data_IF_046123529240
#
_entry.id   IF_046123529240
#
_cell.length_a   1.000
_cell.length_b   1.000
_cell.length_c   1.000
_cell.angle_alpha   90.00
_cell.angle_beta   90.00
_cell.angle_gamma   90.00
#
_symmetry.space_group_name_H-M   'P 1'
#
loop_
_entity.id
_entity.type
_entity.pdbx_description
1 polymer ?
#
# COMPACT_ATOMS: atom_id res chain seq x y z
N UNK A 1 12.39 -18.09 -16.48
CA UNK A 1 11.64 -16.96 -15.15
C UNK A 1 10.96 -18.07 -14.65
N UNK A 2 11.31 -18.33 -13.74
CA UNK A 2 10.58 -19.77 -13.27
C UNK A 2 9.26 -18.82 -12.27
N UNK A 3 7.91 -19.87 -12.87
CA UNK A 3 7.00 -19.32 -12.04
C UNK A 3 6.90 -19.16 -10.34
N UNK A 4 8.34 -19.67 -9.91
CA UNK A 4 8.26 -19.04 -8.32
C UNK A 4 8.53 -17.71 -8.35
N UNK A 5 8.95 -16.59 -9.59
CA UNK A 5 9.55 -15.66 -9.20
C UNK A 5 8.17 -14.49 -9.30
N UNK A 6 7.37 -15.25 -10.03
CA UNK A 6 5.82 -14.46 -10.40
C UNK A 6 5.09 -14.80 -9.17
N UNK A 7 5.14 -15.70 -8.19
CA UNK A 7 4.04 -15.87 -6.78
C UNK A 7 5.24 -15.13 -5.80
N UNK A 8 6.69 -14.96 -5.66
CA UNK A 8 6.72 -14.77 -4.96
C UNK A 8 6.91 -13.01 -4.68
N UNK A 9 6.57 -12.43 -5.96
CA UNK A 9 6.60 -10.68 -5.65
C UNK A 9 4.94 -10.75 -6.09
N UNK A 10 3.97 -11.56 -5.99
CA UNK A 10 2.67 -11.52 -5.62
C UNK A 10 2.21 -11.52 -3.95
N UNK A 11 3.31 -12.13 -3.17
CA UNK A 11 2.91 -12.23 -1.88
C UNK A 11 4.15 -10.77 -1.28
N UNK A 12 5.13 -10.84 -2.22
CA UNK A 12 5.86 -9.28 -1.29
C UNK A 12 4.94 -8.44 -1.57
N UNK A 13 4.17 -7.98 -2.60
CA UNK A 13 3.00 -6.82 -2.67
C UNK A 13 1.96 -6.43 -1.35
N UNK A 14 1.57 -7.59 -1.16
CA UNK A 14 0.53 -8.05 0.16
C UNK A 14 1.24 -8.27 1.17
N UNK A 15 2.36 -8.30 1.17
CA UNK A 15 3.29 -7.70 2.92
C UNK A 15 3.02 -6.20 2.94
N UNK A 16 3.43 -6.07 2.00
CA UNK A 16 3.86 -4.15 2.00
C UNK A 16 2.67 -3.85 2.30
N UNK A 17 1.29 -3.96 1.46
CA UNK A 17 0.11 -3.39 1.95
C UNK A 17 -0.26 -3.94 3.90
N UNK A 18 -0.21 -4.93 3.43
CA UNK A 18 -0.66 -5.32 4.99
C UNK A 18 0.22 -4.63 6.26
N UNK A 19 1.69 -4.35 5.83
CA UNK A 19 2.31 -3.57 7.08
C UNK A 19 1.99 -1.41 7.22
N UNK A 20 1.10 -1.75 5.77
CA UNK A 20 0.74 -0.19 6.03
C UNK A 20 -0.72 -0.21 6.34
N UNK A 21 -1.22 -1.08 6.18
CA UNK A 21 -2.40 -1.23 6.98
C UNK A 21 -2.77 -1.62 8.23
N UNK A 22 -1.95 -2.73 8.82
CA UNK A 22 -1.79 -2.64 10.07
C UNK A 22 -1.41 -1.32 11.17
N UNK A 23 -0.44 -0.55 10.60
CA UNK A 23 0.02 0.57 11.42
C UNK A 23 -1.20 1.13 11.43
N UNK A 24 -1.94 1.39 10.43
CA UNK A 24 -3.48 2.26 10.38
C UNK A 24 -3.64 1.40 10.90
N UNK A 25 -4.79 0.76 11.24
CA UNK A 25 -5.24 0.21 12.08
C UNK A 25 -4.82 0.31 13.82
N UNK A 26 -3.82 -0.07 13.56
CA UNK A 26 -2.85 0.55 15.13
C UNK A 26 -2.82 1.81 15.55
N UNK A 27 -2.40 2.63 14.52
CA UNK A 27 -2.43 4.35 15.71
C UNK A 27 -4.03 4.53 15.42
N UNK A 28 -4.84 4.20 14.19
CA UNK A 28 -6.62 4.96 14.54
C UNK A 28 -7.27 4.09 15.80
N UNK A 29 -6.57 3.20 16.16
CA UNK A 29 -7.52 2.09 17.57
C UNK A 29 -6.25 2.85 18.13
N UNK A 30 -5.60 3.77 18.62
CA UNK A 30 -5.02 4.28 19.84
C UNK A 30 -5.00 5.65 19.67
N UNK A 31 -5.47 6.35 18.41
CA UNK A 31 -6.45 7.54 18.60
C UNK A 31 -7.86 7.81 18.94
N UNK A 32 -8.42 6.33 18.33
CA UNK A 32 -9.88 6.64 19.15
C UNK A 32 -9.88 6.73 20.45
N UNK A 33 -8.79 5.60 20.97
CA UNK A 33 -8.90 5.28 22.46
C UNK A 33 -8.44 6.79 22.97
N UNK A 34 -7.56 7.83 22.79
CA UNK A 34 -7.18 9.19 22.88
C UNK A 34 -8.59 9.68 23.10
N UNK A 35 -9.72 9.94 21.78
CA UNK A 35 -10.37 10.80 21.41
C UNK A 35 -11.65 10.55 22.58
N UNK A 36 -11.65 9.07 22.95
CA UNK A 36 -12.73 8.77 24.25
C UNK A 36 -12.47 9.31 25.89
N UNK A 37 -11.05 9.62 25.78
CA UNK A 37 -10.56 10.11 26.91
C UNK A 37 -10.59 11.41 27.24
N UNK A 38 -10.08 11.90 26.07
CA UNK A 38 -9.56 13.66 26.12
C UNK A 38 -10.62 14.50 26.05
N UNK A 39 -11.70 14.18 24.80
CA UNK A 39 -12.84 14.51 24.26
C UNK A 39 -13.94 14.06 23.93
N UNK A 40 -14.59 13.46 24.57
CA UNK A 40 -15.96 12.44 24.37
C UNK A 40 -16.86 13.15 22.85
N UNK A 41 -16.89 14.34 23.71
CA UNK A 41 -18.06 15.50 22.64
C UNK A 41 -17.54 15.68 21.35
N UNK A 42 -16.04 15.41 20.90
CA UNK A 42 -15.92 16.80 19.37
C UNK A 42 -14.46 14.96 19.14
N UNK A 43 -15.09 14.53 17.62
CA UNK A 43 -14.68 13.39 16.78
C UNK A 43 -13.37 14.37 16.00
N UNK A 44 -12.53 14.44 16.55
CA UNK A 44 -11.37 14.90 15.95
C UNK A 44 -10.39 13.45 15.27
N UNK A 45 -10.93 12.57 15.74
CA UNK A 45 -10.14 10.98 14.94
C UNK A 45 -10.90 10.72 13.29
N UNK A 46 -11.94 11.86 13.74
CA UNK A 46 -12.43 11.35 11.98
C UNK A 46 -11.25 11.74 10.76
N UNK A 47 -10.45 13.15 11.28
CA UNK A 47 -10.14 13.51 9.95
C UNK A 47 -8.42 13.06 9.74
N UNK A 48 -7.90 12.24 10.65
CA UNK A 48 -6.26 11.53 10.43
C UNK A 48 -7.16 10.48 10.44
N UNK A 49 -8.55 9.58 10.16
CA UNK A 49 -8.88 8.32 9.45
C UNK A 49 -9.37 8.54 8.27
N UNK A 50 -10.03 9.73 7.98
CA UNK A 50 -10.16 9.85 6.17
C UNK A 50 -9.03 10.48 6.02
N UNK A 51 -8.26 11.26 6.05
CA UNK A 51 -7.21 11.60 5.47
C UNK A 51 -6.26 10.53 5.13
N UNK A 52 -5.52 9.80 6.45
CA UNK A 52 -4.75 8.50 5.54
C UNK A 52 -5.54 7.22 5.35
N UNK A 53 -6.98 7.68 5.09
CA UNK A 53 -8.21 6.21 4.62
C UNK A 53 -7.55 6.31 2.98
N UNK A 54 -7.91 7.60 2.85
CA UNK A 54 -7.59 7.56 1.40
C UNK A 54 -6.33 6.68 0.76
N UNK A 55 -5.05 7.35 1.58
CA UNK A 55 -3.71 6.85 0.96
C UNK A 55 -3.66 4.90 1.27
N UNK A 56 -4.07 4.73 2.59
CA UNK A 56 -4.45 3.49 2.50
C UNK A 56 -5.67 2.57 1.51
N UNK A 57 -6.60 3.08 0.96
CA UNK A 57 -7.64 2.80 0.28
C UNK A 57 -6.73 2.46 -1.25
N UNK A 58 -6.07 3.67 -1.51
CA UNK A 58 -5.15 3.77 -2.77
C UNK A 58 -4.17 2.69 -3.03
N UNK A 59 -3.17 2.41 -1.60
CA UNK A 59 -2.32 0.86 -1.35
C UNK A 59 -3.65 -0.27 -1.80
N UNK A 60 -4.25 -0.41 -0.62
CA UNK A 60 -5.69 -1.30 -1.42
C UNK A 60 -5.85 -1.86 -2.53
N UNK A 61 -6.02 -0.84 -3.55
CA UNK A 61 -6.92 -0.52 -4.79
C UNK A 61 -5.41 -0.95 -6.00
N UNK A 62 -4.23 -0.47 -5.54
CA UNK A 62 -3.04 -1.42 -6.25
C UNK A 62 -2.34 -2.68 -5.63
N UNK A 63 -2.99 -3.06 -4.16
CA UNK A 63 -2.16 -3.83 -4.33
C UNK A 63 -3.49 -5.49 -4.75
N UNK A 64 -4.46 -5.00 -4.92
CA UNK A 64 -5.47 -5.73 -5.01
C UNK A 64 -6.08 -5.67 -6.48
N UNK A 65 -6.39 -4.84 -7.11
CA UNK A 65 -6.88 -4.10 -8.44
C UNK A 65 -6.13 -4.36 -9.33
N UNK A 66 -4.98 -3.44 -9.26
CA UNK A 66 -3.88 -3.11 -10.21
C UNK A 66 -2.28 -4.22 -9.83
N UNK A 67 -2.59 -5.21 -9.10
CA UNK A 67 -1.29 -5.85 -8.94
C UNK A 67 -1.09 -6.51 -9.61
N UNK A 68 -1.23 -6.70 -11.39
CA UNK A 68 -1.29 -7.22 -12.35
C UNK A 68 -0.60 -6.00 -13.63
N UNK A 69 -1.82 -5.21 -13.48
CA UNK A 69 -1.65 -4.04 -14.68
C UNK A 69 -0.21 -3.15 -14.91
N UNK A 70 -0.56 -2.65 -13.61
CA UNK A 70 0.39 -1.17 -13.59
C UNK A 70 2.07 -1.72 -13.56
N UNK A 71 2.00 -3.13 -12.80
CA UNK A 71 3.41 -3.32 -12.43
C UNK A 71 3.90 -3.85 -13.34
N UNK A 72 3.46 -4.93 -14.49
CA UNK A 72 4.00 -5.30 -15.79
C UNK A 72 4.32 -4.46 -16.30
N UNK A 73 3.55 -3.76 -16.37
CA UNK A 73 4.31 -2.14 -17.38
C UNK A 73 4.88 -1.61 -17.27
N UNK A 74 5.00 -1.16 -15.97
CA UNK A 74 6.46 -0.04 -15.23
C UNK A 74 7.81 -1.18 -15.66
N UNK A 75 7.52 -2.45 -15.23
CA UNK A 75 8.07 -3.24 -15.22
C UNK A 75 8.92 -3.42 -16.73
N UNK A 76 8.12 -3.94 -17.71
CA UNK A 76 8.67 -4.02 -19.21
C UNK A 76 9.53 -2.13 -19.35
N UNK A 77 9.43 -1.56 -18.91
CA UNK A 77 9.47 -0.08 -18.81
C UNK A 77 10.86 0.33 -18.57
N UNK A 78 11.14 -0.67 -17.44
CA UNK A 78 12.51 -0.87 -16.68
C UNK A 78 13.29 -1.19 -17.44
N UNK A 79 12.92 -2.97 -18.03
CA UNK A 79 14.11 -3.63 -18.85
C UNK A 79 14.16 -3.00 -19.84
N UNK A 80 13.23 -2.50 -20.23
CA UNK A 80 14.01 -2.06 -21.96
C UNK A 80 14.64 -0.67 -21.93
N UNK A 81 14.20 -0.02 -20.99
CA UNK A 81 15.72 0.99 -20.23
C UNK A 81 17.22 0.47 -20.14
N UNK A 82 16.88 -0.47 -19.44
CA UNK A 82 18.15 -1.25 -19.11
C UNK A 82 18.77 -1.69 -20.26
N UNK A 83 17.72 -2.94 -21.04
CA UNK A 83 18.26 -3.23 -22.18
C UNK A 83 19.25 -2.47 -23.70
N UNK A 84 18.72 -1.40 -23.49
CA UNK A 84 19.04 -0.14 -24.24
C UNK A 84 20.29 0.70 -23.70
N UNK A 85 20.48 0.58 -22.60
CA UNK A 85 21.87 1.10 -21.68
C UNK A 85 22.93 -0.08 -22.14
N UNK A 86 22.58 -1.46 -22.10
CA UNK A 86 23.50 -2.71 -22.30
C UNK A 86 24.25 -2.84 -23.95
N UNK A 87 22.93 -1.86 -24.70
CA UNK A 87 23.33 -2.11 -26.50
C UNK A 87 24.23 -0.90 -26.28
N UNK A 88 24.37 -0.05 -26.04
CA UNK A 88 25.61 1.68 -26.61
C UNK A 88 26.62 0.79 -25.50
#
# INVERSE_FOLDING_TARGET
>A
MNDYDRVAQRVDKKIHFYRNFIAYVIVNAFLAMVNYFASPDFWWVLFPVIFWGIGVFADFLKAFVFAGTFDEEYRQRKIAEEMEKMKL
#
